data_IF_398094683613
#
_entry.id   IF_398094683613
#
_cell.length_a   1.000
_cell.length_b   1.000
_cell.length_c   1.000
_cell.angle_alpha   90.00
_cell.angle_beta   90.00
_cell.angle_gamma   90.00
#
_symmetry.space_group_name_H-M   'P 1'
#
loop_
_entity.id
_entity.type
_entity.pdbx_description
1 polymer ?
#
# COMPACT_ATOMS: atom_id res chain seq x y z
N UNK A 1 6.77 11.95 -5.20
CA UNK A 1 5.60 11.15 -4.96
C UNK A 1 5.75 9.83 -3.92
N UNK A 2 5.11 10.44 -2.73
CA UNK A 2 5.50 9.50 -1.78
C UNK A 2 4.27 8.94 -1.19
N UNK A 3 3.62 8.21 -0.44
CA UNK A 3 2.04 7.36 -0.19
C UNK A 3 1.28 8.48 0.50
N UNK A 4 1.39 9.33 1.22
CA UNK A 4 0.79 10.11 1.58
C UNK A 4 0.26 10.99 0.93
N UNK A 5 0.99 11.43 -0.44
CA UNK A 5 0.93 12.69 -1.51
C UNK A 5 -0.17 11.37 -2.77
N UNK A 6 -0.13 9.81 -2.80
CA UNK A 6 -1.05 9.33 -3.34
C UNK A 6 -2.25 9.06 -2.70
N UNK A 7 -2.40 9.07 -1.54
CA UNK A 7 -3.35 8.82 -1.02
C UNK A 7 -4.32 10.01 -0.80
N UNK A 8 -3.85 10.95 -0.49
CA UNK A 8 -4.62 12.65 -0.60
C UNK A 8 -5.14 13.00 -2.14
N UNK A 9 -4.60 12.49 -3.21
CA UNK A 9 -4.90 13.40 -4.45
C UNK A 9 -5.60 12.28 -4.91
N UNK A 10 -5.94 10.49 -4.39
CA UNK A 10 -6.59 9.38 -4.70
C UNK A 10 -8.06 9.12 -4.70
N UNK A 11 -8.05 9.39 -3.37
CA UNK A 11 -8.84 9.18 -2.33
C UNK A 11 -9.57 10.47 -1.92
N UNK A 12 -11.00 10.72 -1.94
CA UNK A 12 -11.94 11.97 -1.50
C UNK A 12 -11.98 11.58 0.15
N UNK A 13 -12.04 10.51 0.48
CA UNK A 13 -12.30 9.73 1.78
C UNK A 13 -10.80 9.36 2.03
N UNK A 14 -10.11 9.21 3.51
CA UNK A 14 -8.98 8.51 3.91
C UNK A 14 -9.19 6.80 3.79
N UNK A 15 -8.91 6.24 3.36
CA UNK A 15 -9.19 4.41 3.82
C UNK A 15 -9.47 4.13 4.95
N UNK A 16 -9.79 3.39 5.38
CA UNK A 16 -10.58 2.76 7.29
C UNK A 16 -9.00 2.33 7.44
N UNK A 17 -8.36 1.49 6.64
CA UNK A 17 -7.10 0.23 7.15
C UNK A 17 -6.23 0.70 6.16
N UNK A 18 -4.86 1.18 6.07
CA UNK A 18 -3.73 1.15 5.07
C UNK A 18 -2.79 0.30 5.76
N UNK A 19 -2.74 -0.88 4.83
CA UNK A 19 -1.41 -1.74 4.88
C UNK A 19 -0.59 -1.75 4.46
N UNK A 20 0.83 -1.53 5.02
CA UNK A 20 2.09 -0.55 4.09
C UNK A 20 3.15 -1.29 4.45
N UNK A 21 4.58 -1.87 4.09
CA UNK A 21 5.58 -1.98 5.10
C UNK A 21 5.99 -1.25 6.29
N UNK A 22 6.37 -0.21 5.62
CA UNK A 22 6.39 1.16 6.57
C UNK A 22 5.23 2.24 7.04
N UNK A 23 4.38 1.52 7.42
CA UNK A 23 2.96 1.82 8.31
C UNK A 23 3.72 2.72 9.26
N UNK A 24 4.57 2.05 10.26
CA UNK A 24 5.28 2.36 11.45
C UNK A 24 5.62 4.14 11.70
N UNK A 25 5.59 4.51 10.89
CA UNK A 25 6.32 5.84 10.38
C UNK A 25 5.08 6.92 9.45
N UNK A 26 4.28 5.88 8.71
CA UNK A 26 3.74 6.54 7.96
C UNK A 26 2.30 6.77 8.59
N UNK A 27 2.03 6.83 9.90
CA UNK A 27 1.05 6.88 10.78
C UNK A 27 1.15 8.35 11.43
N UNK A 28 2.16 8.30 11.93
CA UNK A 28 2.39 9.70 12.43
C UNK A 28 3.27 10.22 11.65
N UNK A 29 3.31 9.81 10.36
CA UNK A 29 3.58 11.43 9.22
C UNK A 29 2.17 12.08 8.89
N UNK A 30 1.20 10.75 8.22
CA UNK A 30 -0.21 11.23 7.85
C UNK A 30 -0.67 12.31 8.80
N UNK A 31 -0.53 11.72 10.44
CA UNK A 31 -1.85 12.25 11.66
C UNK A 31 -1.03 13.94 11.33
N UNK A 32 0.44 13.74 11.47
CA UNK A 32 1.09 15.14 11.89
C UNK A 32 0.49 15.90 10.49
N UNK A 33 0.61 15.91 9.38
CA UNK A 33 0.03 16.29 8.11
C UNK A 33 -1.44 16.90 8.03
N UNK A 34 -2.22 15.86 7.98
CA UNK A 34 -3.75 15.78 7.91
C UNK A 34 -4.73 15.09 8.72
N UNK A 35 -4.66 15.74 10.26
CA UNK A 35 -5.06 14.33 10.93
C UNK A 35 -6.70 14.40 11.18
N UNK A 36 -7.42 15.43 10.83
CA UNK A 36 -8.70 15.42 10.07
C UNK A 36 -9.08 14.49 9.12
N UNK A 37 -8.35 14.26 8.11
CA UNK A 37 -8.89 13.13 7.01
C UNK A 37 -8.59 11.75 6.95
N UNK A 38 -7.15 11.58 8.05
CA UNK A 38 -6.88 9.91 8.85
C UNK A 38 -6.96 9.72 9.80
N UNK A 39 -8.39 10.65 10.69
CA UNK A 39 -8.69 10.13 11.69
C UNK A 39 -8.98 9.02 12.49
N UNK A 40 -9.76 8.52 11.11
CA UNK A 40 -10.25 7.23 10.94
C UNK A 40 -9.44 6.26 10.53
N UNK A 41 -8.26 6.48 10.30
CA UNK A 41 -7.50 5.42 9.23
C UNK A 41 -6.89 4.03 10.48
N UNK A 42 -6.51 3.07 10.16
CA UNK A 42 -6.23 2.05 11.14
C UNK A 42 -4.90 1.89 9.74
N UNK A 43 -3.03 2.24 10.93
CA UNK A 43 -2.61 2.04 9.32
C UNK A 43 -1.53 0.95 10.39
N UNK A 44 -1.28 -0.21 9.82
CA UNK A 44 -0.91 -1.69 10.00
C UNK A 44 0.57 -2.06 9.09
N UNK A 45 1.43 -2.68 9.58
CA UNK A 45 2.53 -2.82 8.95
C UNK A 45 2.05 -4.51 7.92
N UNK A 46 2.23 -4.73 7.14
CA UNK A 46 2.20 -5.75 6.27
C UNK A 46 3.43 -7.08 7.03
N UNK A 47 2.21 -8.79 6.74
CA UNK A 47 2.59 -9.72 7.70
C UNK A 47 4.19 -10.21 6.96
N UNK A 48 4.16 -9.71 5.86
CA UNK A 48 5.87 -10.39 5.39
C UNK A 48 6.79 -9.89 5.72
N UNK A 49 6.94 -8.27 6.03
CA UNK A 49 7.95 -7.00 6.35
C UNK A 49 8.04 -7.45 7.41
N UNK A 50 6.76 -7.97 8.25
CA UNK A 50 6.87 -7.53 10.08
C UNK A 50 8.14 -8.01 10.91
N UNK A 51 9.18 -9.12 10.20
CA UNK A 51 10.47 -9.39 10.30
C UNK A 51 11.26 -8.45 10.96
N UNK A 52 11.54 -7.69 9.97
CA UNK A 52 12.10 -6.43 9.61
C UNK A 52 11.52 -5.49 10.77
N UNK A 53 10.88 -4.93 11.36
CA UNK A 53 10.53 -4.00 12.32
C UNK A 53 10.53 -4.17 13.80
N UNK A 54 12.12 -4.98 13.97
CA UNK A 54 12.18 -5.23 15.59
C UNK A 54 11.64 -3.91 16.85
N UNK A 55 11.85 -2.67 16.06
CA UNK A 55 11.63 -1.73 17.25
C UNK A 55 10.32 -0.94 17.01
N UNK A 56 9.77 -1.52 16.35
CA UNK A 56 8.46 -1.22 16.09
C UNK A 56 6.97 -1.64 17.27
N UNK A 57 6.17 -0.73 17.88
CA UNK A 57 5.42 -1.27 18.74
C UNK A 57 4.36 -2.40 18.06
N UNK A 58 3.87 -3.89 18.92
CA UNK A 58 2.87 -4.53 18.90
C UNK A 58 1.82 -4.07 18.25
N UNK A 59 1.06 -2.36 18.31
CA UNK A 59 -0.19 -2.14 17.66
C UNK A 59 0.42 -1.72 16.06
N UNK A 60 1.37 -1.90 15.88
CA UNK A 60 1.87 -1.65 14.51
C UNK A 60 1.59 -2.25 13.44
N UNK A 61 1.18 -3.84 14.32
CA UNK A 61 1.49 -5.17 13.50
C UNK A 61 0.15 -5.72 13.40
N UNK A 62 0.27 -5.76 11.57
CA UNK A 62 -1.40 -6.39 11.39
C UNK A 62 -1.66 -7.43 11.74
N UNK A 63 -0.44 -8.87 12.14
CA UNK A 63 -0.65 -9.80 12.99
C UNK A 63 -1.18 -9.37 14.20
N UNK A 64 -1.12 -8.28 14.90
CA UNK A 64 -1.54 -8.17 16.15
C UNK A 64 -3.04 -8.30 16.78
N UNK A 65 -3.44 -7.49 15.24
CA UNK A 65 -5.20 -6.93 15.27
C UNK A 65 -5.78 -8.12 14.75
N UNK A 66 -5.03 -8.90 13.74
CA UNK A 66 -5.39 -10.47 13.35
C UNK A 66 -5.93 -11.29 14.54
N UNK A 67 -5.37 -11.28 15.85
CA UNK A 67 -5.14 -12.26 16.70
C UNK A 67 -6.85 -11.73 17.59
N UNK A 68 -7.45 -10.54 17.46
CA UNK A 68 -8.52 -10.08 18.10
C UNK A 68 -9.77 -9.80 16.91
N UNK A 69 -9.33 -10.31 15.67
CA UNK A 69 -10.18 -9.65 14.28
C UNK A 69 -9.74 -10.75 13.34
N UNK A 70 -10.38 -12.25 13.55
CA UNK A 70 -9.63 -13.05 12.53
C UNK A 70 -9.92 -12.76 11.05
N UNK A 71 -10.75 -11.84 10.42
CA UNK A 71 -11.65 -11.48 9.27
C UNK A 71 -9.68 -10.62 8.90
N UNK A 72 -9.27 -9.92 9.56
CA UNK A 72 -7.89 -9.24 9.47
C UNK A 72 -6.87 -10.18 8.82
N UNK A 73 -6.74 -11.40 9.49
CA UNK A 73 -5.99 -12.81 8.91
C UNK A 73 -6.26 -13.06 7.27
N UNK A 74 -7.50 -13.05 6.73
CA UNK A 74 -7.96 -12.95 5.67
C UNK A 74 -7.44 -12.19 4.77
N UNK A 75 -6.96 -10.82 4.73
CA UNK A 75 -6.66 -9.79 4.07
C UNK A 75 -4.82 -10.49 3.43
N UNK A 76 -4.91 -10.39 2.12
CA UNK A 76 -3.95 -10.68 1.48
C UNK A 76 -2.80 -9.97 1.29
N UNK A 77 -1.71 -9.33 2.41
CA UNK A 77 -0.99 -8.63 2.64
C UNK A 77 0.31 -9.43 1.24
N UNK A 78 0.35 -9.92 0.47
CA UNK A 78 1.12 -10.31 -0.29
C UNK A 78 0.57 -9.94 -1.81
N UNK A 79 -0.50 -9.00 -1.61
CA UNK A 79 -0.84 -8.79 -3.17
C UNK A 79 0.02 -7.62 -3.58
N UNK A 80 0.38 -6.73 -2.90
CA UNK A 80 1.49 -5.68 -3.44
C UNK A 80 2.49 -6.11 -3.58
N UNK A 81 3.17 -7.67 -3.02
CA UNK A 81 4.32 -8.03 -3.88
C UNK A 81 4.57 -8.44 -5.04
N UNK A 82 2.53 -9.29 -4.92
CA UNK A 82 2.25 -9.89 -6.07
C UNK A 82 2.12 -9.10 -7.78
N UNK A 83 1.72 -7.92 -7.37
CA UNK A 83 1.32 -6.49 -8.27
C UNK A 83 2.47 -6.32 -8.32
N UNK A 84 3.63 -6.25 -7.83
CA UNK A 84 5.18 -5.35 -8.07
C UNK A 84 5.64 -6.45 -9.25
N UNK A 85 5.51 -7.56 -9.31
CA UNK A 85 6.67 -8.94 -9.73
C UNK A 85 5.29 -8.58 -11.01
N UNK A 86 4.08 -8.56 -10.89
CA UNK A 86 3.46 -8.16 -12.46
C UNK A 86 3.93 -7.31 -13.11
N UNK A 87 4.08 -5.82 -12.46
CA UNK A 87 4.62 -4.73 -13.04
C UNK A 87 6.16 -4.78 -13.37
N UNK A 88 6.56 -5.61 -12.87
CA UNK A 88 8.45 -5.48 -13.14
C UNK A 88 8.65 -6.38 -14.60
N UNK A 89 7.58 -6.95 -15.18
CA UNK A 89 7.53 -7.75 -15.96
C UNK A 89 7.51 -6.25 -17.45
N UNK A 90 6.91 -5.61 -17.33
CA UNK A 90 6.91 -4.46 -18.13
C UNK A 90 8.03 -3.17 -18.21
N UNK A 91 8.70 -3.36 -16.94
CA UNK A 91 9.63 -2.35 -16.54
C UNK A 91 10.13 -1.76 -17.63
N UNK A 92 11.42 -3.25 -18.36
CA UNK A 92 11.89 -2.78 -19.31
C UNK A 92 11.27 -2.28 -21.10
N UNK A 93 10.32 -2.62 -20.71
CA UNK A 93 9.59 -2.08 -22.60
C UNK A 93 8.83 -0.62 -22.14
N UNK A 94 8.73 0.03 -20.44
CA UNK A 94 8.46 1.30 -20.08
C UNK A 94 9.30 2.29 -20.30
N UNK A 95 10.56 1.65 -19.55
CA UNK A 95 11.91 1.96 -20.15
C UNK A 95 12.11 3.09 -21.36
N UNK A 96 12.16 2.21 -22.48
CA UNK A 96 12.22 2.57 -23.93
C UNK A 96 10.66 3.40 -24.18
N UNK A 97 10.33 3.72 -24.01
CA UNK A 97 8.54 4.69 -24.21
C UNK A 97 9.18 6.48 -23.83
N UNK A 98 8.27 7.30 -24.39
CA UNK A 98 8.16 8.45 -23.70
C UNK A 98 6.60 8.46 -22.96
N UNK A 99 7.06 9.28 -21.94
CA UNK A 99 5.74 9.55 -20.69
C UNK A 99 4.54 9.03 -21.29
N UNK A 100 4.11 9.70 -22.14
CA UNK A 100 2.82 9.54 -22.93
C UNK A 100 2.54 8.26 -23.55
N UNK A 101 3.33 7.19 -23.84
CA UNK A 101 3.16 5.69 -24.13
C UNK A 101 3.43 5.08 -22.92
N UNK A 102 4.37 5.37 -21.90
CA UNK A 102 4.70 4.72 -20.82
C UNK A 102 3.03 4.89 -20.28
N UNK A 103 2.56 5.77 -20.01
CA UNK A 103 1.40 6.00 -18.86
C UNK A 103 0.25 5.09 -19.70
N UNK A 104 0.19 5.08 -20.85
CA UNK A 104 -0.92 4.17 -21.62
C UNK A 104 -1.00 2.67 -21.78
N UNK A 105 0.62 2.32 -21.78
CA UNK A 105 1.00 1.13 -21.51
C UNK A 105 0.72 0.42 -20.36
N UNK A 106 1.24 1.20 -19.29
CA UNK A 106 1.10 0.50 -18.01
C UNK A 106 -0.86 0.40 -17.85
N UNK A 107 -1.10 1.60 -17.96
CA UNK A 107 -2.99 1.23 -18.00
C UNK A 107 -3.43 0.33 -18.36
N UNK A 108 -3.01 -0.04 -19.57
CA UNK A 108 -3.85 -1.31 -20.58
C UNK A 108 -3.55 -2.80 -19.68
N UNK A 109 -1.84 -2.61 -19.73
CA UNK A 109 -1.52 -4.01 -19.02
C UNK A 109 -2.03 -3.85 -17.39
N UNK A 110 -2.16 -3.20 -16.59
CA UNK A 110 -2.94 -3.28 -15.66
C UNK A 110 -4.45 -3.44 -15.75
N UNK A 111 -5.15 -2.76 -16.54
CA UNK A 111 -6.88 -3.06 -17.11
C UNK A 111 -6.74 -4.81 -17.32
N UNK A 112 -5.77 -5.29 -18.06
CA UNK A 112 -6.10 -6.90 -18.24
C UNK A 112 -5.30 -7.57 -17.09
N UNK A 113 -4.48 -7.49 -16.52
CA UNK A 113 -4.06 -8.17 -15.13
C UNK A 113 -5.17 -8.24 -14.25
N UNK A 114 -6.47 -6.56 -13.70
CA UNK A 114 -7.40 -6.99 -12.99
C UNK A 114 -8.73 -7.72 -13.33
N UNK A 115 -8.23 -8.30 -14.84
CA UNK A 115 -9.60 -9.23 -15.49
C UNK A 115 -9.39 -10.12 -15.13
N UNK A 116 -8.87 -10.65 -14.83
CA UNK A 116 -8.07 -12.09 -14.52
C UNK A 116 -7.97 -12.61 -12.78
#
# INVERSE_FOLDING_TARGET
NDVFSAIITRWPEAPKRIIYNFACALGPYCMTREPVFFANTQFAIDDFHASGHTKCAPAAFLKTYAQVDPRLARINTSAAECGNGGISRIRKSVSYMTQARAIMFTRVFISIWNRT
#
